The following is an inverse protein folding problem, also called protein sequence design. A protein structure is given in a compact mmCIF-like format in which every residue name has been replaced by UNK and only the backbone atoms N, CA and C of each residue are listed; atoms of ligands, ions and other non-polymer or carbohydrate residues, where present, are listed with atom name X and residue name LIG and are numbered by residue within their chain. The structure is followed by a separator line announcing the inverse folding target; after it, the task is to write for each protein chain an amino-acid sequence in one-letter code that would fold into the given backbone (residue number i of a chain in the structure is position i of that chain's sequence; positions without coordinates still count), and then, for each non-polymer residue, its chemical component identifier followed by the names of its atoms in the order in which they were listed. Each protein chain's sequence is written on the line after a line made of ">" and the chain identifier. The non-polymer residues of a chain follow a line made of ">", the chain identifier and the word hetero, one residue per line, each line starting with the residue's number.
data_IF_695398712438
#
_entry.id   IF_695398712438
#
_cell.length_a   1.000
_cell.length_b   1.000
_cell.length_c   1.000
_cell.angle_alpha   90.00
_cell.angle_beta   90.00
_cell.angle_gamma   90.00
#
_symmetry.space_group_name_H-M   'P 1'
#
loop_
_entity.id
_entity.type
_entity.pdbx_description
1 polymer ?
#
# COMPACT_ATOMS: atom_id res chain seq x y z
N UNK A 1 10.35 7.14 9.25
CA UNK A 1 10.74 8.22 10.47
C UNK A 1 10.91 9.53 9.63
N UNK A 2 10.74 10.45 10.10
CA UNK A 2 10.52 11.97 10.59
C UNK A 2 12.31 12.15 9.74
N UNK A 3 12.14 12.72 8.70
CA UNK A 3 13.40 13.69 7.84
C UNK A 3 14.33 14.24 9.04
N UNK A 4 13.69 15.29 9.99
CA UNK A 4 13.96 15.72 11.67
C UNK A 4 14.82 14.50 12.50
N UNK A 5 14.18 13.87 12.83
CA UNK A 5 14.89 12.35 13.63
C UNK A 5 16.04 11.98 12.99
N UNK A 6 15.56 11.10 11.29
CA UNK A 6 16.81 10.82 10.67
C UNK A 6 18.03 11.77 10.62
N UNK A 7 17.93 13.17 10.25
CA UNK A 7 18.68 14.05 10.35
C UNK A 7 20.01 14.02 11.44
N UNK A 8 19.05 14.43 12.69
CA UNK A 8 19.33 14.27 14.36
C UNK A 8 20.66 13.06 14.52
N UNK A 9 19.76 11.91 14.07
CA UNK A 9 20.45 10.24 13.96
C UNK A 9 21.35 10.42 13.50
N UNK A 10 21.83 10.43 12.24
CA UNK A 10 22.77 10.85 11.44
C UNK A 10 24.22 11.37 11.88
N UNK A 11 22.98 13.05 12.17
CA UNK A 11 24.91 14.06 12.72
C UNK A 11 25.41 13.44 13.80
N UNK A 12 24.44 12.37 14.49
CA UNK A 12 25.07 12.29 15.90
C UNK A 12 26.23 11.31 15.64
N UNK A 13 25.75 10.06 14.95
CA UNK A 13 26.82 9.14 14.43
C UNK A 13 27.84 9.19 13.65
N UNK A 14 27.71 10.78 13.05
CA UNK A 14 29.01 11.85 11.91
C UNK A 14 29.67 11.91 12.90
N UNK A 15 29.30 12.61 14.07
CA UNK A 15 30.19 13.97 14.38
C UNK A 15 29.83 13.55 15.99
N UNK A 16 29.17 12.85 16.42
CA UNK A 16 29.29 12.58 18.18
C UNK A 16 28.40 13.57 18.85
N UNK A 17 27.66 14.30 18.26
CA UNK A 17 27.27 15.85 18.74
C UNK A 17 25.79 15.71 17.74
N UNK A 18 24.62 16.07 19.02
CA UNK A 18 22.80 16.33 18.67
C UNK A 18 23.06 17.44 18.28
N UNK A 19 22.48 17.69 17.41
CA UNK A 19 22.13 19.29 16.52
C UNK A 19 21.07 19.94 17.55
N UNK A 20 21.21 21.49 17.28
CA UNK A 20 20.28 21.64 18.17
C UNK A 20 18.83 22.15 17.06
N UNK A 21 17.56 22.13 18.22
CA UNK A 21 16.46 21.90 16.74
C UNK A 21 16.13 23.39 15.68
N UNK A 22 16.62 24.14 16.45
CA UNK A 22 16.38 25.40 15.25
C UNK A 22 17.34 24.94 14.66
N UNK A 23 18.63 24.54 14.23
CA UNK A 23 19.60 24.07 13.13
C UNK A 23 19.27 23.30 12.30
N UNK A 24 17.95 22.12 13.09
CA UNK A 24 17.71 21.18 12.30
C UNK A 24 16.20 21.89 11.13
N UNK A 25 15.75 22.67 12.39
CA UNK A 25 14.42 23.46 11.55
C UNK A 25 15.15 24.28 10.16
N UNK A 26 15.93 24.93 10.22
CA UNK A 26 16.39 25.90 9.35
C UNK A 26 17.38 24.67 8.07
N UNK A 27 17.68 23.99 8.56
CA UNK A 27 17.85 22.81 7.04
C UNK A 27 17.10 22.19 6.44
N UNK A 28 15.86 22.00 7.52
CA UNK A 28 14.64 21.07 6.90
C UNK A 28 14.03 22.52 5.84
N UNK A 29 13.67 23.72 6.57
CA UNK A 29 13.55 24.29 5.21
C UNK A 29 14.06 24.92 4.58
N UNK A 30 15.52 24.69 4.35
CA UNK A 30 16.37 25.01 3.41
C UNK A 30 16.33 24.22 1.95
N UNK A 31 16.22 23.11 2.74
CA UNK A 31 16.00 21.20 2.00
C UNK A 31 14.55 21.52 1.30
N UNK A 32 13.43 21.84 2.06
CA UNK A 32 12.05 21.54 1.23
C UNK A 32 11.97 23.10 0.22
N UNK A 33 12.99 24.26 0.55
CA UNK A 33 12.64 25.43 -0.69
C UNK A 33 13.75 25.09 -1.61
N UNK A 34 15.10 24.56 -1.78
CA UNK A 34 15.65 23.91 -2.64
C UNK A 34 15.20 22.42 -3.72
N UNK A 35 14.05 21.70 -3.13
CA UNK A 35 13.29 20.85 -3.71
C UNK A 35 12.21 21.69 -4.31
N UNK A 36 11.30 22.38 -3.62
CA UNK A 36 10.47 23.21 -4.40
C UNK A 36 10.68 23.85 -5.60
N UNK A 37 11.80 24.74 -5.25
CA UNK A 37 12.47 26.33 -6.38
C UNK A 37 13.54 25.64 -7.48
N UNK A 38 14.33 25.06 -6.63
CA UNK A 38 15.41 24.72 -7.83
C UNK A 38 14.84 23.50 -8.28
N UNK A 39 15.18 22.63 -7.75
CA UNK A 39 14.43 20.54 -8.42
C UNK A 39 13.18 20.44 -9.02
N UNK A 40 12.41 20.99 -8.94
CA UNK A 40 11.20 21.23 -9.33
C UNK A 40 10.78 19.71 -9.93
N UNK A 41 11.58 18.93 -9.44
CA UNK A 41 10.60 17.18 -9.45
C UNK A 41 10.34 16.91 -8.69
N UNK A 42 9.08 16.25 -9.56
CA UNK A 42 8.20 15.77 -8.65
C UNK A 42 7.90 14.20 -8.81
N UNK A 43 7.96 13.46 -7.92
CA UNK A 43 7.83 11.73 -7.33
C UNK A 43 6.20 11.65 -7.48
N UNK A 44 5.63 10.92 -7.96
CA UNK A 44 4.62 9.39 -7.91
C UNK A 44 4.87 8.53 -7.20
N UNK A 45 4.30 8.83 -5.51
CA UNK A 45 4.85 8.18 -4.46
C UNK A 45 4.22 6.67 -4.80
N UNK A 46 4.61 5.21 -4.83
CA UNK A 46 4.23 4.37 -4.40
C UNK A 46 3.84 3.84 -2.61
N UNK A 47 2.62 3.20 -2.42
CA UNK A 47 2.56 2.46 -1.43
C UNK A 47 3.11 1.06 -1.15
N UNK A 48 2.70 0.40 -1.85
CA UNK A 48 4.03 -1.37 -1.67
C UNK A 48 3.69 -1.48 -2.92
N UNK A 49 2.83 -1.28 -4.06
CA UNK A 49 3.06 -1.97 -5.75
C UNK A 49 2.96 -0.08 -6.29
N UNK A 50 3.50 0.14 -7.28
CA UNK A 50 3.89 0.93 -8.38
C UNK A 50 4.75 0.72 -9.23
N UNK A 51 4.92 1.42 -10.13
CA UNK A 51 5.25 1.61 -12.04
C UNK A 51 5.85 2.83 -11.94
N UNK A 52 6.90 2.65 -13.14
CA UNK A 52 7.29 3.70 -13.54
C UNK A 52 6.11 4.47 -14.89
N UNK A 53 6.12 5.53 -14.74
CA UNK A 53 5.17 6.41 -15.71
C UNK A 53 5.42 6.76 -17.05
N UNK A 54 5.72 5.66 -17.87
CA UNK A 54 6.02 5.97 -18.95
C UNK A 54 4.71 6.24 -20.33
N UNK A 55 3.56 6.83 -19.59
CA UNK A 55 2.56 7.04 -20.94
C UNK A 55 1.84 5.50 -21.06
N UNK A 56 2.18 4.40 -20.62
CA UNK A 56 1.49 3.21 -21.03
C UNK A 56 0.59 3.02 -20.54
N UNK A 57 -0.88 2.78 -21.15
CA UNK A 57 -1.72 2.07 -20.40
C UNK A 57 -1.67 0.37 -20.17
N UNK A 58 -0.83 -0.23 -20.35
CA UNK A 58 -0.30 -1.55 -20.11
C UNK A 58 1.52 -0.98 -19.29
N UNK A 59 1.03 -1.43 -18.47
CA UNK A 59 2.78 -1.59 -17.80
C UNK A 59 3.21 -2.38 -17.72
N UNK A 60 4.47 -2.30 -18.30
CA UNK A 60 5.27 -3.70 -18.81
C UNK A 60 5.98 -4.01 -17.44
N UNK A 61 6.23 -3.30 -16.49
CA UNK A 61 6.90 -3.37 -15.31
C UNK A 61 6.47 -2.76 -14.37
N UNK A 62 6.44 -3.88 -12.85
CA UNK A 62 5.90 -3.17 -11.72
C UNK A 62 7.07 -3.46 -10.87
N UNK A 63 7.09 -2.53 -9.74
CA UNK A 63 7.45 -2.75 -8.72
C UNK A 63 6.95 -2.75 -7.16
N UNK A 64 7.28 -3.99 -6.50
CA UNK A 64 6.65 -4.01 -4.61
C UNK A 64 8.18 -4.35 -4.12
N UNK A 65 7.37 -3.07 -3.06
CA UNK A 65 8.25 -2.38 -2.56
C UNK A 65 8.05 -3.69 -1.04
N UNK A 66 9.10 -4.85 -0.46
CA UNK A 66 9.25 -5.46 0.74
C UNK A 66 9.48 -4.95 2.08
N UNK A 67 9.79 -3.74 2.06
CA UNK A 67 10.02 -3.06 3.24
C UNK A 67 11.29 -2.82 3.61
N UNK A 68 12.64 -3.55 3.29
CA UNK A 68 14.01 -3.51 3.17
C UNK A 68 14.46 -3.41 1.75
N UNK A 69 14.10 -4.15 0.71
CA UNK A 69 14.23 -4.31 -0.80
C UNK A 69 12.81 -4.02 -0.80
N UNK A 70 13.11 -3.96 -3.08
CA UNK A 70 12.22 -3.83 -3.98
C UNK A 70 12.43 -4.98 -4.86
N UNK A 71 11.48 -5.66 -5.07
CA UNK A 71 11.39 -6.53 -6.08
C UNK A 71 10.54 -5.62 -7.48
N UNK A 72 11.61 -5.96 -8.43
CA UNK A 72 11.06 -5.56 -10.03
C UNK A 72 10.77 -6.88 -10.64
N UNK A 73 9.52 -6.84 -11.25
CA UNK A 73 8.54 -7.66 -12.22
C UNK A 73 8.42 -7.36 -13.36
N UNK A 74 8.90 -8.27 -14.42
CA UNK A 74 8.36 -7.99 -15.63
C UNK A 74 8.20 -9.16 -16.24
N UNK A 75 7.74 -9.13 -17.74
CA UNK A 75 7.25 -10.56 -18.47
C UNK A 75 8.12 -11.25 -18.47
N UNK A 76 9.90 -11.57 -18.47
CA UNK A 76 10.65 -12.34 -18.16
C UNK A 76 11.12 -12.78 -16.80
N UNK A 77 10.55 -12.39 -15.66
CA UNK A 77 10.44 -12.80 -14.39
C UNK A 77 10.85 -11.62 -13.50
N UNK A 78 11.14 -11.79 -12.23
CA UNK A 78 11.68 -10.82 -11.36
C UNK A 78 12.45 -10.80 -10.91
N UNK A 79 13.23 -9.98 -10.24
CA UNK A 79 14.56 -8.99 -9.75
C UNK A 79 14.24 -8.72 -8.42
N UNK A 80 15.38 -8.63 -7.16
CA UNK A 80 15.46 -7.66 -6.18
C UNK A 80 16.44 -6.85 -6.60
N UNK A 81 16.03 -5.15 -6.54
CA UNK A 81 16.88 -4.24 -6.78
C UNK A 81 16.81 -3.34 -5.53
N UNK A 82 18.24 -2.70 -5.36
CA UNK A 82 18.47 -1.55 -4.40
C UNK A 82 18.14 -0.31 -4.61
N UNK A 83 17.81 -0.10 -5.99
CA UNK A 83 17.85 1.36 -6.01
C UNK A 83 16.91 1.41 -7.53
N UNK A 84 15.39 1.34 -7.03
CA UNK A 84 14.81 1.34 -8.08
C UNK A 84 14.15 2.86 -8.13
N UNK A 85 13.90 3.09 -9.66
CA UNK A 85 13.60 4.50 -10.02
C UNK A 85 12.16 4.95 -9.55
N UNK A 86 11.67 4.02 -8.80
CA UNK A 86 10.16 4.99 -8.27
C UNK A 86 10.47 5.10 -6.40
N UNK A 87 9.80 5.87 -6.20
CA UNK A 87 9.82 6.09 -4.52
C UNK A 87 8.93 5.62 -4.01
N UNK A 88 8.77 4.65 -2.93
CA UNK A 88 7.80 4.52 -2.21
C UNK A 88 7.89 4.97 -0.76
N UNK A 89 6.29 5.40 -0.12
CA UNK A 89 6.03 5.85 1.03
C UNK A 89 5.54 4.97 2.02
N UNK A 90 6.53 4.99 3.03
CA UNK A 90 6.49 3.84 3.81
C UNK A 90 6.31 4.58 5.43
N UNK A 91 4.66 3.92 5.40
CA UNK A 91 4.23 4.30 6.97
C UNK A 91 4.82 3.40 7.84
N UNK A 92 4.63 3.76 9.56
CA UNK A 92 5.28 3.03 10.84
C UNK A 92 4.42 1.31 10.69
N UNK A 93 3.21 1.53 10.54
CA UNK A 93 2.20 0.21 10.38
C UNK A 93 2.69 -0.22 9.58
N UNK A 94 2.92 -0.15 8.22
CA UNK A 94 3.75 -1.57 7.37
C UNK A 94 4.62 -2.32 7.82
N UNK A 95 5.02 -3.79 7.63
CA UNK A 95 5.41 -4.24 8.24
C UNK A 95 6.24 -4.82 6.63
N UNK A 96 7.46 -5.56 7.06
CA UNK A 96 8.41 -6.13 6.05
C UNK A 96 7.65 -8.03 5.16
N UNK A 97 7.91 -7.46 4.27
CA UNK A 97 6.97 -8.61 3.32
C UNK A 97 8.46 -9.72 3.48
N UNK A 98 8.04 -10.70 3.22
CA UNK A 98 9.27 -11.96 2.86
C UNK A 98 9.68 -11.70 1.42
N UNK A 99 10.89 -11.80 1.05
CA UNK A 99 11.32 -12.65 0.11
C UNK A 99 11.16 -13.59 -0.77
N UNK A 100 10.97 -13.16 -2.02
CA UNK A 100 10.46 -14.17 -2.46
C UNK A 100 11.17 -15.22 -3.05
N UNK A 101 11.14 -16.64 -3.45
CA UNK A 101 12.12 -17.69 -3.23
C UNK A 101 11.95 -18.15 -4.95
N UNK A 102 13.16 -18.06 -6.03
CA UNK A 102 12.99 -18.66 -6.93
C UNK A 102 12.63 -19.73 -7.49
N UNK A 103 12.58 -20.82 -6.08
CA UNK A 103 12.14 -21.88 -6.23
C UNK A 103 10.75 -22.21 -6.44
N UNK A 104 10.21 -21.70 -5.79
CA UNK A 104 8.48 -21.28 -5.97
C UNK A 104 8.17 -21.45 -7.22
N UNK A 105 7.04 -22.57 -7.22
CA UNK A 105 6.38 -22.99 -8.19
C UNK A 105 4.52 -22.80 -8.41
N UNK A 106 4.15 -23.14 -9.48
CA UNK A 106 2.26 -22.55 -9.34
C UNK A 106 2.03 -23.32 -8.65
N UNK A 107 2.28 -25.05 -8.40
CA UNK A 107 1.50 -25.76 -7.25
C UNK A 107 1.63 -24.48 -5.87
N UNK A 108 2.76 -23.77 -5.60
CA UNK A 108 2.13 -23.29 -4.08
C UNK A 108 1.29 -22.39 -4.20
N UNK A 109 0.47 -21.45 -5.38
CA UNK A 109 -0.56 -20.70 -4.98
C UNK A 109 -1.87 -22.12 -4.78
N UNK A 110 -1.65 -23.06 -4.90
CA UNK A 110 -2.88 -24.09 -4.53
C UNK A 110 -2.76 -24.49 -3.21
N UNK A 111 -1.59 -24.06 -2.60
CA UNK A 111 -1.70 -24.47 -1.02
C UNK A 111 -2.37 -23.23 -0.09
N UNK A 112 -2.43 -21.98 -1.31
CA UNK A 112 -3.25 -21.08 -0.23
C UNK A 112 -4.63 -21.52 -0.04
N UNK A 113 -5.33 -22.46 -1.07
CA UNK A 113 -6.35 -22.97 -0.85
C UNK A 113 -6.77 -24.32 0.07
N UNK A 114 -5.61 -24.69 0.99
CA UNK A 114 -5.57 -25.00 2.46
C UNK A 114 -6.11 -24.24 3.58
N UNK A 115 -5.89 -22.83 3.28
CA UNK A 115 -5.77 -22.11 4.34
C UNK A 115 -6.97 -21.04 4.37
N UNK A 116 -8.03 -21.24 2.60
CA UNK A 116 -8.80 -20.05 2.72
C UNK A 116 -10.37 -21.25 2.74
N UNK A 117 -11.15 -20.98 3.59
CA UNK A 117 -12.61 -21.93 3.19
C UNK A 117 -13.80 -21.40 1.94
N UNK A 118 -13.22 -21.52 1.16
CA UNK A 118 -13.50 -21.30 -0.65
C UNK A 118 -13.69 -22.96 -1.18
N UNK A 119 -15.34 -22.93 -1.27
CA UNK A 119 -15.79 -24.28 -1.60
C UNK A 119 -15.93 -24.21 -3.63
N UNK A 120 -16.28 -23.33 -3.78
CA UNK A 120 -16.68 -22.88 -5.29
C UNK A 120 -15.41 -22.80 -6.00
N UNK A 121 -14.91 -23.28 -7.26
CA UNK A 121 -14.10 -23.37 -8.09
C UNK A 121 -14.43 -21.98 -9.19
N UNK A 122 -15.69 -21.13 -9.04
CA UNK A 122 -15.38 -20.06 -9.35
C UNK A 122 -14.99 -19.25 -7.99
N UNK A 123 -15.83 -19.32 -7.10
CA UNK A 123 -15.06 -18.75 -5.78
C UNK A 123 -13.64 -18.48 -5.72
N UNK A 124 -13.42 -19.60 -5.81
CA UNK A 124 -11.43 -19.46 -5.89
C UNK A 124 -11.14 -18.51 -6.89
N UNK A 125 -11.36 -18.64 -8.20
CA UNK A 125 -10.64 -17.92 -9.40
C UNK A 125 -11.01 -16.33 -9.33
N UNK A 126 -12.54 -16.00 -8.64
CA UNK A 126 -13.21 -14.96 -8.13
C UNK A 126 -11.78 -13.94 -7.43
N UNK A 127 -11.32 -14.86 -6.08
CA UNK A 127 -10.34 -14.51 -5.00
C UNK A 127 -9.29 -14.63 -5.86
N UNK A 128 -8.54 -15.39 -6.38
CA UNK A 128 -7.36 -15.45 -7.18
C UNK A 128 -7.08 -14.31 -7.67
N UNK A 129 -8.13 -13.66 -8.82
CA UNK A 129 -8.52 -12.69 -9.36
C UNK A 129 -8.38 -11.23 -8.60
N UNK A 130 -8.99 -10.67 -7.58
CA UNK A 130 -8.86 -10.15 -6.87
C UNK A 130 -7.82 -9.78 -6.33
N UNK A 131 -7.10 -11.08 -5.35
CA UNK A 131 -5.71 -11.02 -4.81
C UNK A 131 -4.55 -10.78 -6.06
N UNK A 132 -4.66 -10.96 -7.24
CA UNK A 132 -3.58 -10.68 -8.48
C UNK A 132 -3.76 -9.31 -8.27
N UNK A 133 -5.10 -8.74 -8.51
CA UNK A 133 -5.61 -7.41 -8.94
C UNK A 133 -4.80 -6.32 -7.99
N UNK A 134 -4.48 -6.69 -7.13
CA UNK A 134 -3.58 -6.02 -5.53
C UNK A 134 -2.36 -5.26 -6.10
N UNK A 135 -1.72 -6.39 -6.66
CA UNK A 135 -0.30 -6.32 -7.20
C UNK A 135 -0.10 -5.50 -8.71
N UNK A 136 -1.56 -4.95 -9.05
CA UNK A 136 -1.54 -4.24 -10.72
C UNK A 136 -1.46 -2.48 -10.11
N UNK A 137 -1.02 -1.80 -9.81
CA UNK A 137 -0.94 -0.49 -10.30
C UNK A 137 -1.62 0.18 -10.77
N UNK A 138 -2.25 1.31 -10.64
CA UNK A 138 -2.98 2.38 -11.53
C UNK A 138 -4.36 1.58 -12.29
N UNK A 139 -4.91 0.38 -11.21
CA UNK A 139 -6.00 -0.15 -12.24
C UNK A 139 -7.41 0.07 -11.18
N UNK A 140 -8.65 0.30 -11.54
CA UNK A 140 -9.63 0.07 -10.83
C UNK A 140 -10.14 -1.36 -9.43
N UNK A 141 -9.83 -0.74 -8.68
CA UNK A 141 -9.63 -2.08 -7.98
C UNK A 141 -11.12 -2.89 -7.40
N UNK A 142 -11.27 -4.28 -7.81
CA UNK A 142 -12.05 -4.93 -7.27
C UNK A 142 -12.64 -4.60 -5.75
N UNK A 143 -13.82 -4.79 -5.60
CA UNK A 143 -14.40 -4.85 -3.79
C UNK A 143 -14.45 -6.53 -4.02
N UNK A 144 -14.00 -6.92 -2.92
CA UNK A 144 -14.10 -8.11 -2.52
C UNK A 144 -15.54 -7.97 -1.34
N UNK A 145 -16.61 -8.80 -1.61
CA UNK A 145 -17.82 -9.29 -0.78
C UNK A 145 -17.31 -10.99 0.10
N UNK A 146 -17.32 -10.88 1.22
CA UNK A 146 -17.24 -12.23 1.88
C UNK A 146 -18.72 -12.25 2.28
N UNK A 147 -19.35 -13.55 2.26
CA UNK A 147 -20.43 -13.31 2.74
C UNK A 147 -20.42 -14.98 3.55
N UNK A 148 -21.00 -14.94 4.65
CA UNK A 148 -21.25 -16.55 4.94
C UNK A 148 -21.65 -16.70 6.85
N UNK A 149 -22.03 -17.68 7.22
CA UNK A 149 -22.52 -17.55 8.30
C UNK A 149 -21.20 -17.60 9.60
N UNK A 150 -21.23 -17.13 10.47
CA UNK A 150 -20.38 -16.91 11.67
C UNK A 150 -19.65 -17.92 11.95
N UNK A 151 -18.40 -17.67 12.13
CA UNK A 151 -17.16 -19.05 12.17
C UNK A 151 -16.78 -19.07 10.79
N UNK A 152 -17.85 -18.69 9.91
CA UNK A 152 -16.92 -19.14 8.78
C UNK A 152 -16.23 -18.84 7.47
N UNK A 153 -15.11 -17.66 8.69
CA UNK A 153 -13.24 -18.07 7.74
C UNK A 153 -12.91 -16.81 7.35
N UNK A 154 -13.97 -15.89 7.14
CA UNK A 154 -14.15 -14.43 6.82
C UNK A 154 -13.01 -13.73 7.22
N UNK A 155 -13.14 -13.58 8.57
CA UNK A 155 -12.10 -12.90 8.60
C UNK A 155 -10.43 -13.11 8.55
N UNK A 156 -10.25 -14.34 8.59
CA UNK A 156 -9.21 -15.54 8.41
C UNK A 156 -8.53 -15.14 7.06
N UNK A 157 -9.68 -15.24 6.22
CA UNK A 157 -9.22 -15.09 4.83
C UNK A 157 -8.69 -13.18 4.53
N UNK A 158 -9.43 -12.38 4.86
CA UNK A 158 -9.23 -10.80 5.02
C UNK A 158 -7.79 -10.80 5.53
N UNK A 159 -7.56 -10.84 6.29
CA UNK A 159 -6.14 -11.39 6.98
C UNK A 159 -5.18 -11.94 6.53
N UNK A 160 -5.40 -13.29 6.08
CA UNK A 160 -4.64 -13.79 5.24
C UNK A 160 -3.80 -12.96 3.91
N UNK A 161 -5.76 -12.29 3.12
CA UNK A 161 -4.89 -11.71 2.22
C UNK A 161 -4.50 -10.50 2.24
N UNK A 162 -4.72 -9.73 3.66
CA UNK A 162 -3.40 -8.69 3.87
C UNK A 162 -2.15 -9.14 4.08
N UNK A 163 -2.32 -10.11 4.35
CA UNK A 163 -0.48 -10.44 5.24
C UNK A 163 -0.02 -10.52 4.00
N UNK A 164 -0.47 -11.49 2.75
CA UNK A 164 -0.17 -11.58 1.54
C UNK A 164 0.09 -10.32 0.55
N UNK A 165 -0.50 -9.21 0.50
CA UNK A 165 -0.35 -8.44 -0.14
C UNK A 165 0.39 -7.14 0.25
N UNK A 166 -0.39 -6.69 1.57
CA UNK A 166 0.23 -5.60 2.11
C UNK A 166 0.79 -6.09 3.58
N UNK A 167 1.06 -6.47 4.16
CA UNK A 167 1.34 -6.86 5.78
C UNK A 167 1.57 -5.50 6.63
N UNK A 168 0.65 -5.74 7.55
CA UNK A 168 0.70 -4.42 8.77
C UNK A 168 0.70 -5.51 9.82
N UNK A 169 0.94 -4.04 11.00
CA UNK A 169 0.83 -4.56 12.51
C UNK A 169 -0.67 -3.58 12.84
N UNK A 170 -1.32 -2.87 11.73
CA UNK A 170 -2.86 -3.48 12.15
C UNK A 170 -3.24 -3.93 11.56
N UNK A 171 -4.29 -4.43 11.97
CA UNK A 171 -5.43 -5.16 11.26
C UNK A 171 -6.80 -4.77 10.67
N UNK A 172 -7.60 -5.43 10.02
CA UNK A 172 -8.45 -4.56 9.45
C UNK A 172 -9.40 -3.46 10.34
N UNK A 173 -9.86 -2.64 9.54
CA UNK A 173 -11.09 -1.56 10.34
C UNK A 173 -12.01 -2.41 10.62
N UNK A 174 -12.73 -2.39 11.88
CA UNK A 174 -13.74 -3.06 12.24
C UNK A 174 -15.39 -2.29 12.13
N UNK A 175 -15.07 -0.88 11.75
CA UNK A 175 -16.58 -0.19 11.64
C UNK A 175 -16.47 1.20 10.78
N UNK A 176 -17.01 1.17 9.69
CA UNK A 176 -17.45 2.43 8.89
C UNK A 176 -18.11 3.59 9.82
N UNK A 177 -17.58 4.43 10.16
CA UNK A 177 -18.64 5.73 11.13
C UNK A 177 -18.52 6.58 9.60
N UNK A 178 -18.10 6.94 8.75
CA UNK A 178 -18.08 7.92 8.21
C UNK A 178 -17.07 8.28 6.59
N UNK A 179 -17.52 8.27 5.55
CA UNK A 179 -16.49 8.69 4.58
C UNK A 179 -14.93 8.38 4.47
N UNK A 180 -15.12 9.57 5.15
CA UNK A 180 -12.98 9.53 6.10
C UNK A 180 -12.88 8.61 6.83
N UNK A 181 -13.53 7.88 7.40
CA UNK A 181 -12.95 6.48 7.80
C UNK A 181 -12.46 5.77 6.66
N UNK A 182 -13.06 5.85 5.60
CA UNK A 182 -12.43 4.99 4.50
C UNK A 182 -11.12 5.66 3.89
N UNK A 183 -11.43 6.49 3.85
CA UNK A 183 -10.75 7.70 2.77
C UNK A 183 -8.96 7.85 3.03
N UNK A 184 -8.79 8.21 4.35
CA UNK A 184 -7.88 8.34 5.44
C UNK A 184 -7.03 7.06 5.39
N UNK A 185 -7.98 5.95 5.82
CA UNK A 185 -6.40 4.36 5.45
C UNK A 185 -6.02 4.39 4.43
N UNK A 186 -7.19 4.61 2.94
CA UNK A 186 -7.12 4.43 2.16
C UNK A 186 -5.59 4.71 1.41
N UNK A 187 -5.40 6.19 1.92
CA UNK A 187 -4.10 6.81 1.26
C UNK A 187 -3.22 6.47 1.78
N UNK A 188 -3.17 5.18 2.74
CA UNK A 188 -2.00 4.81 3.31
C UNK A 188 -1.49 3.13 3.44
N UNK A 189 -2.38 2.21 2.71
CA UNK A 189 -2.50 1.34 2.81
C UNK A 189 -2.92 0.90 1.44
N UNK A 190 -2.22 -0.25 0.67
CA UNK A 190 -2.40 -1.05 -0.32
C UNK A 190 -3.42 -1.54 -0.73
N UNK A 191 -4.10 -2.51 0.83
CA UNK A 191 -4.99 -3.21 0.79
C UNK A 191 -5.48 -3.04 1.87
N UNK A 192 -7.27 -2.66 1.62
CA UNK A 192 -8.16 -2.21 3.06
C UNK A 192 -9.02 -2.96 3.36
N UNK A 193 -9.53 -3.81 4.42
CA UNK A 193 -10.59 -4.54 5.03
C UNK A 193 -11.53 -3.98 5.95
N UNK A 194 -12.69 -4.38 5.80
CA UNK A 194 -13.63 -4.23 7.00
C UNK A 194 -14.35 -4.86 7.59
N UNK A 195 -14.05 -5.44 8.86
CA UNK A 195 -15.30 -6.23 9.49
C UNK A 195 -16.34 -5.97 9.84
N UNK A 196 -17.50 -7.12 9.90
CA UNK A 196 -18.40 -6.67 10.47
C UNK A 196 -18.99 -5.39 9.99
N UNK A 197 -19.27 -5.55 8.76
CA UNK A 197 -20.34 -4.09 8.51
C UNK A 197 -21.91 -4.83 7.80
N UNK A 198 -22.41 -4.80 8.56
CA UNK A 198 -24.21 -4.55 8.00
C UNK A 198 -24.86 -3.86 7.51
N UNK A 199 -24.73 -2.45 7.23
CA UNK A 199 -25.15 -1.61 6.24
C UNK A 199 -24.19 -0.64 6.16
N UNK A 200 -24.63 -0.55 4.51
CA UNK A 200 -23.54 0.33 4.05
C UNK A 200 -25.17 1.60 3.42
N UNK A 201 -24.48 2.90 3.38
CA UNK A 201 -25.85 3.57 2.83
C UNK A 201 -25.12 4.02 1.40
N UNK A 202 -25.72 5.26 1.03
CA UNK A 202 -25.53 5.41 0.17
C UNK A 202 -23.48 6.03 -0.48
N UNK A 203 -23.39 6.97 0.89
CA UNK A 203 -22.63 7.86 0.47
C UNK A 203 -21.70 7.16 1.06
N UNK A 204 -21.60 6.21 1.85
CA UNK A 204 -20.33 4.91 2.21
C UNK A 204 -20.32 4.00 0.63
N UNK A 205 -21.50 3.55 0.36
CA UNK A 205 -21.43 3.35 -1.17
C UNK A 205 -20.07 3.57 -1.80
N UNK A 206 -20.92 5.16 -2.27
CA UNK A 206 -19.97 6.34 -3.58
C UNK A 206 -18.84 6.40 -3.57
N UNK A 207 -18.67 6.45 -1.45
CA UNK A 207 -17.12 6.78 -1.12
C UNK A 207 -16.38 4.88 -1.85
N UNK A 208 -16.56 4.22 -1.30
CA UNK A 208 -16.23 2.51 -1.86
C UNK A 208 -15.61 2.72 -3.37
N UNK A 209 -16.96 3.50 -3.86
CA UNK A 209 -17.35 3.06 -5.48
C UNK A 209 -15.84 4.40 -6.07
N UNK A 210 -15.89 5.21 -5.41
CA UNK A 210 -14.77 6.23 -5.79
C UNK A 210 -13.41 5.71 -5.22
N UNK A 211 -12.84 5.60 -3.94
CA UNK A 211 -11.97 4.73 -3.43
C UNK A 211 -11.52 3.72 -4.80
N UNK A 212 -11.90 2.69 -5.04
CA UNK A 212 -11.66 1.62 -6.38
C UNK A 212 -11.27 1.97 -7.15
N UNK A 213 -12.07 3.19 -7.77
CA UNK A 213 -11.66 4.35 -9.43
C UNK A 213 -10.79 4.64 -9.24
N UNK A 214 -9.98 5.30 -7.59
CA UNK A 214 -9.25 6.36 -7.73
C UNK A 214 -9.65 7.81 -8.00
N UNK A 215 -11.02 8.26 -8.19
CA UNK A 215 -11.99 9.31 -8.14
C UNK A 215 -11.70 10.36 -6.98
N UNK A 216 -12.08 9.33 -6.04
CA UNK A 216 -12.90 9.95 -4.34
C UNK A 216 -11.47 10.48 -3.88
N UNK A 217 -10.51 10.51 -4.34
CA UNK A 217 -8.72 10.66 -3.71
C UNK A 217 -8.82 12.38 -4.40
N UNK A 218 -8.53 12.71 -5.64
CA UNK A 218 -8.42 14.10 -6.48
C UNK A 218 -9.77 14.75 -5.84
N UNK A 219 -10.80 14.66 -5.64
CA UNK A 219 -11.40 16.13 -4.94
C UNK A 219 -11.89 16.24 -3.72
N UNK A 220 -10.78 15.89 -2.86
CA UNK A 220 -10.88 16.01 -1.60
C UNK A 220 -9.29 16.65 -1.09
N UNK A 221 -8.89 17.39 -2.38
CA UNK A 221 -7.79 18.46 -2.19
C UNK A 221 -7.90 19.72 -1.36
N UNK A 222 -9.46 19.51 -0.57
CA UNK A 222 -9.62 20.98 -0.35
C UNK A 222 -9.39 20.91 1.73
N UNK A 223 -8.64 19.73 2.36
CA UNK A 223 -7.98 19.41 3.95
C UNK A 223 -6.85 19.10 3.60
N UNK A 224 -6.02 20.27 4.27
CA UNK A 224 -4.20 20.12 4.31
C UNK A 224 -3.89 19.27 5.11
N UNK A 225 -4.60 18.16 5.64
CA UNK A 225 -4.42 17.40 6.32
C UNK A 225 -3.77 15.80 6.05
N UNK A 226 -3.69 16.01 4.85
CA UNK A 226 -3.42 14.09 4.49
C UNK A 226 -1.84 14.69 3.87
N UNK A 227 -0.67 16.14 4.55
CA UNK A 227 0.74 16.26 4.31
C UNK A 227 1.57 15.59 5.27
N UNK A 228 1.05 14.85 6.67
CA UNK A 228 1.75 14.99 8.04
C UNK A 228 2.18 13.55 7.98
#
# INVERSE_FOLDING_TARGET
>A
EDFRTWLMGWHLEQYGKVLRRSIVEEVVQNACAIAQYVNKQTYKLGVRVSRVDDGSANPKELYYDLGDAVVHITRDGWEIVDDPPIVFKRYSHQEKQVRPDATSRKADIELLHKFVNIQSRNDWLLFLTFVISAFIPDFPKPLLLLTNSNGGGKTTIMKLTKQLVDPSVLDGIGKIYNCESIVRPASKHALLYFDNISYINQDISDTLCGVATGTSLVNRKMYTDLDD
#
